data_IF_500184402274
#
_entry.id   IF_500184402274
#
_cell.length_a   1.000
_cell.length_b   1.000
_cell.length_c   1.000
_cell.angle_alpha   90.00
_cell.angle_beta   90.00
_cell.angle_gamma   90.00
#
_symmetry.space_group_name_H-M   'P 1'
#
loop_
_entity.id
_entity.type
_entity.pdbx_description
1 polymer ?
#
# COMPACT_ATOMS: atom_id res chain seq x y z
N UNK A 1 -12.10 -9.47 -5.58
CA UNK A 1 -10.98 -9.10 -4.31
C UNK A 1 -10.11 -8.46 -4.21
N UNK A 2 -10.09 -7.03 -3.61
CA UNK A 2 -9.36 -6.08 -4.13
C UNK A 2 -8.15 -5.82 -2.75
N UNK A 3 -6.64 -6.04 -3.23
CA UNK A 3 -5.85 -5.90 -2.19
C UNK A 3 -6.22 -4.89 -1.95
N UNK A 4 -5.69 -4.11 -0.72
CA UNK A 4 -5.21 -2.72 0.10
C UNK A 4 -4.51 -2.47 1.44
N UNK A 5 -3.90 -1.67 1.11
CA UNK A 5 -2.53 -1.68 1.94
C UNK A 5 -3.11 -0.98 3.37
N UNK A 6 -2.64 -1.82 4.20
CA UNK A 6 -3.31 -1.83 5.95
C UNK A 6 -1.95 -1.62 6.42
N UNK A 7 -1.60 0.11 7.31
CA UNK A 7 -0.45 0.27 7.66
C UNK A 7 -0.92 -0.11 9.40
N UNK A 8 -1.73 -0.95 9.77
CA UNK A 8 -1.48 -2.00 10.74
C UNK A 8 -1.09 -3.36 10.93
N UNK A 9 -1.00 -3.61 9.56
CA UNK A 9 -0.10 -5.05 9.10
C UNK A 9 1.00 -4.80 8.54
N UNK A 10 1.59 -3.25 8.05
CA UNK A 10 2.69 -2.96 7.83
C UNK A 10 3.77 -3.38 8.59
N UNK A 11 4.99 -4.01 8.50
CA UNK A 11 6.51 -4.20 9.13
C UNK A 11 6.78 -2.59 9.96
N UNK A 12 7.42 -2.99 10.83
CA UNK A 12 7.95 -2.30 11.65
C UNK A 12 9.06 -1.44 11.22
N UNK A 13 9.83 -2.20 10.20
CA UNK A 13 10.54 -1.54 8.97
C UNK A 13 10.03 -0.77 8.26
N UNK A 14 9.17 -1.28 7.12
CA UNK A 14 8.19 -0.29 6.55
C UNK A 14 7.83 0.77 7.17
N UNK A 15 7.29 0.62 8.13
CA UNK A 15 6.68 2.38 9.06
C UNK A 15 8.07 2.53 9.09
N UNK A 16 8.95 2.80 9.51
CA UNK A 16 10.03 3.75 9.73
C UNK A 16 10.54 3.88 8.43
N UNK A 17 10.50 3.32 7.46
CA UNK A 17 11.00 4.00 5.97
C UNK A 17 9.99 5.30 5.24
N UNK A 18 8.72 4.51 5.13
CA UNK A 18 7.44 5.62 4.78
C UNK A 18 7.62 6.60 5.71
N UNK A 19 7.57 6.59 7.19
CA UNK A 19 7.22 7.71 8.11
C UNK A 19 5.54 7.61 8.35
N UNK A 20 5.40 8.39 9.39
CA UNK A 20 3.99 8.86 9.78
C UNK A 20 2.84 8.86 8.37
N UNK A 21 3.47 10.25 7.61
CA UNK A 21 2.43 10.77 6.46
C UNK A 21 2.20 9.95 5.44
N UNK A 22 2.99 9.25 4.79
CA UNK A 22 3.26 8.33 3.85
C UNK A 22 2.58 6.99 4.10
N UNK A 23 2.58 6.53 5.09
CA UNK A 23 1.50 5.46 5.96
C UNK A 23 0.43 6.27 5.82
N UNK A 24 0.07 6.97 6.53
CA UNK A 24 -1.52 7.34 6.25
C UNK A 24 -1.83 8.01 4.74
N UNK A 25 -1.67 8.18 3.99
CA UNK A 25 -1.72 8.84 2.49
C UNK A 25 -1.70 7.05 1.94
N UNK A 26 -1.07 6.10 2.35
CA UNK A 26 -1.42 4.95 1.58
C UNK A 26 -2.12 4.09 2.04
N UNK A 27 -2.87 4.38 3.53
CA UNK A 27 -3.90 3.49 4.16
C UNK A 27 -5.57 3.26 3.55
N UNK A 28 -6.02 1.52 2.56
CA UNK A 28 -6.78 1.91 2.40
C UNK A 28 -6.53 2.34 0.32
N UNK A 29 -5.12 2.39 0.33
CA UNK A 29 -5.44 2.26 -1.17
C UNK A 29 -5.14 1.15 -1.81
N UNK A 30 -5.49 0.52 -2.81
CA UNK A 30 -5.60 -0.83 -3.83
C UNK A 30 -4.20 -0.74 -3.90
N UNK A 31 -3.59 -1.80 -4.05
CA UNK A 31 -1.84 -2.95 -3.93
C UNK A 31 -2.29 -3.54 -5.54
N UNK A 32 -1.72 -3.23 -6.69
CA UNK A 32 -1.54 -3.90 -7.40
C UNK A 32 -0.43 -5.09 -7.61
N UNK A 33 -0.54 -6.32 -7.82
CA UNK A 33 -0.19 -7.37 -7.81
C UNK A 33 0.09 -7.67 -8.98
N UNK A 34 1.24 -8.16 -10.23
CA UNK A 34 1.52 -8.34 -11.68
C UNK A 34 1.42 -10.31 -11.44
N UNK A 35 1.23 -10.40 -12.43
CA UNK A 35 1.22 -12.28 -12.46
C UNK A 35 2.63 -12.65 -12.41
N UNK A 36 3.09 -13.38 -11.12
CA UNK A 36 4.52 -13.93 -10.72
C UNK A 36 5.18 -13.13 -9.93
N UNK A 37 4.68 -11.67 -9.64
CA UNK A 37 5.12 -11.19 -8.65
C UNK A 37 5.27 -11.39 -7.10
N UNK A 38 5.73 -11.47 -6.60
CA UNK A 38 5.99 -11.35 -5.53
C UNK A 38 5.46 -10.54 -4.02
N UNK A 39 5.68 -9.07 -5.13
CA UNK A 39 5.33 -7.76 -4.62
C UNK A 39 4.22 -7.10 -5.50
N UNK A 40 3.63 -6.33 -4.86
CA UNK A 40 3.17 -5.02 -5.52
C UNK A 40 3.18 -3.69 -5.37
N UNK A 41 2.47 -3.10 -6.48
CA UNK A 41 2.64 -1.22 -6.62
C UNK A 41 1.76 -0.52 -6.12
N UNK A 42 1.79 0.60 -5.15
CA UNK A 42 0.55 1.56 -5.34
C UNK A 42 1.09 2.59 -6.56
N UNK A 43 0.61 2.73 -7.44
CA UNK A 43 0.96 3.19 -8.78
C UNK A 43 0.59 4.74 -8.53
N UNK A 44 -0.05 5.43 -7.60
CA UNK A 44 0.00 6.95 -7.32
C UNK A 44 -0.75 7.13 -5.79
N UNK A 45 -0.14 7.88 -4.96
CA UNK A 45 -0.83 8.59 -4.21
C UNK A 45 0.18 10.10 -3.85
N UNK A 46 -0.40 10.70 -2.96
CA UNK A 46 -0.18 12.46 -2.66
C UNK A 46 0.40 12.20 -1.34
N UNK A 47 1.18 13.41 -0.54
CA UNK A 47 1.30 13.93 0.35
C UNK A 47 2.13 15.24 0.26
N UNK A 48 1.29 15.91 0.86
CA UNK A 48 1.21 17.42 1.03
C UNK A 48 1.53 17.80 -0.47
N UNK A 49 0.63 17.65 -1.21
CA UNK A 49 0.53 18.04 -2.97
C UNK A 49 0.97 17.17 -3.56
N UNK A 50 2.66 16.98 -3.12
CA UNK A 50 3.16 15.63 -4.28
C UNK A 50 2.96 14.45 -4.25
N UNK A 51 3.28 13.87 -5.83
CA UNK A 51 2.61 12.92 -6.34
C UNK A 51 3.52 12.12 -5.71
N UNK A 52 3.45 10.43 -5.61
CA UNK A 52 4.33 9.54 -5.22
C UNK A 52 4.10 8.30 -5.78
N UNK A 53 4.75 7.34 -6.31
CA UNK A 53 4.60 6.04 -6.41
C UNK A 53 5.40 4.64 -5.23
N UNK A 54 4.67 3.95 -4.91
CA UNK A 54 5.13 2.99 -3.59
C UNK A 54 5.38 1.65 -4.33
N UNK A 55 6.61 0.90 -3.97
CA UNK A 55 7.46 -0.11 -4.45
C UNK A 55 8.41 -0.44 -3.74
N UNK A 56 8.99 -1.53 -3.38
CA UNK A 56 7.93 -2.80 -3.26
C UNK A 56 7.03 -2.83 -2.29
N UNK A 57 5.55 -3.40 -2.21
CA UNK A 57 4.56 -3.17 -1.23
C UNK A 57 4.77 -4.96 -1.12
N UNK A 58 4.64 -5.33 0.15
CA UNK A 58 4.06 -6.91 0.40
C UNK A 58 2.66 -7.31 0.78
N UNK A 59 2.46 -8.23 -0.14
CA UNK A 59 1.09 -8.74 0.29
C UNK A 59 0.98 -8.76 2.11
N UNK A 60 1.89 -8.96 2.62
CA UNK A 60 1.43 -9.30 4.08
C UNK A 60 0.82 -7.90 4.49
N UNK A 61 1.32 -6.70 4.03
CA UNK A 61 1.12 -5.59 4.96
C UNK A 61 -0.56 -5.13 3.81
N UNK A 62 -1.36 -6.10 3.28
CA UNK A 62 -2.38 -5.81 2.45
C UNK A 62 -3.44 -6.40 3.30
N UNK A 63 -5.19 -6.15 3.01
CA UNK A 63 -6.00 -6.69 3.35
C UNK A 63 -6.57 -6.64 2.17
N UNK A 64 -7.71 -7.59 2.37
CA UNK A 64 -8.81 -8.08 1.18
C UNK A 64 -9.53 -7.43 1.64
N UNK A 65 -10.55 -6.51 0.62
CA UNK A 65 -11.87 -6.22 0.32
C UNK A 65 -12.69 -6.34 -0.71
N UNK A 66 -14.04 -6.63 -0.31
CA UNK A 66 -15.02 -7.01 -1.14
C UNK A 66 -15.33 -5.74 -1.72
N UNK A 67 -15.50 -4.69 -3.18
CA UNK A 67 -15.74 -4.08 -3.16
C UNK A 67 -17.49 -4.58 -3.34
N UNK A 68 -18.24 -3.95 -2.63
CA UNK A 68 -19.87 -4.45 -2.98
C UNK A 68 -20.02 -3.31 -4.00
N UNK A 69 -20.22 -3.43 -4.97
CA UNK A 69 -20.79 -3.40 -6.75
C UNK A 69 -22.28 -2.65 -6.22
#
# INVERSE_FOLDING_TARGET
MTLVFDKSLATPHYRHLLGKKHLNAINGLPVIFKDGDNEGTIEKYFVDGQEYHLYPVHRESCREVELLL
#
